data_IF_884105487380
#
_entry.id   IF_884105487380
#
_cell.length_a   1.000
_cell.length_b   1.000
_cell.length_c   1.000
_cell.angle_alpha   90.00
_cell.angle_beta   90.00
_cell.angle_gamma   90.00
#
_symmetry.space_group_name_H-M   'P 1'
#
loop_
_entity.id
_entity.type
_entity.pdbx_description
1 polymer ?
#
# COMPACT_ATOMS: atom_id res chain seq x y z
N UNK A 1 9.99 5.73 6.88
CA UNK A 1 9.11 5.32 8.30
C UNK A 1 7.29 5.50 7.65
N UNK A 2 6.78 4.15 7.61
CA UNK A 2 5.72 3.68 7.00
C UNK A 2 4.73 4.69 8.15
N UNK A 3 4.17 5.13 7.64
CA UNK A 3 2.60 6.02 8.14
C UNK A 3 1.64 5.62 7.70
N UNK A 4 0.50 4.85 8.36
CA UNK A 4 -1.04 4.10 7.85
C UNK A 4 -1.35 5.60 7.83
N UNK A 5 -1.95 5.79 6.70
CA UNK A 5 -2.57 6.91 5.87
C UNK A 5 -3.97 6.39 6.06
N UNK A 6 -4.70 5.27 6.69
CA UNK A 6 -5.90 5.12 6.37
C UNK A 6 -6.18 4.22 7.52
N UNK A 7 -7.14 4.58 8.58
CA UNK A 7 -7.02 3.86 10.31
C UNK A 7 -8.41 2.76 9.90
N UNK A 8 -8.94 2.53 8.96
CA UNK A 8 -9.88 1.18 8.46
C UNK A 8 -9.53 0.65 7.03
N UNK A 9 -10.02 -0.56 6.89
CA UNK A 9 -9.67 -1.42 5.66
C UNK A 9 -10.62 -1.06 4.44
N UNK A 10 -11.42 0.01 4.77
CA UNK A 10 -12.37 0.16 4.01
C UNK A 10 -12.30 1.90 3.71
N UNK A 11 -12.27 2.11 1.80
CA UNK A 11 -12.28 3.74 1.78
C UNK A 11 -13.36 4.18 0.91
N UNK A 12 -13.90 5.05 0.90
CA UNK A 12 -14.32 5.56 0.27
C UNK A 12 -14.23 6.27 -1.04
N UNK A 13 -14.01 6.28 -2.18
CA UNK A 13 -13.52 7.02 -3.36
C UNK A 13 -14.36 6.57 -4.52
N UNK A 14 -14.05 8.62 -4.51
CA UNK A 14 -14.62 8.84 -5.68
C UNK A 14 -13.76 8.80 -7.15
N UNK A 15 -14.34 8.23 -8.16
CA UNK A 15 -13.45 7.96 -9.59
C UNK A 15 -14.15 7.04 -10.17
N UNK A 16 -13.80 6.18 -11.19
CA UNK A 16 -13.93 5.74 -12.42
C UNK A 16 -13.82 3.75 -11.89
N UNK A 17 -15.06 2.96 -11.97
CA UNK A 17 -14.28 1.86 -12.65
C UNK A 17 -14.20 0.93 -13.56
N UNK A 18 -13.02 0.51 -13.65
CA UNK A 18 -12.26 -0.48 -14.86
C UNK A 18 -12.74 -1.76 -14.83
N UNK A 19 -13.63 -2.45 -15.82
CA UNK A 19 -13.47 -3.59 -15.17
C UNK A 19 -13.06 -4.24 -16.58
N UNK A 20 -11.67 -5.37 -16.28
CA UNK A 20 -11.01 -5.76 -17.32
C UNK A 20 -10.90 -7.52 -16.69
N UNK A 21 -12.06 -8.10 -17.51
CA UNK A 21 -12.18 -9.62 -17.67
C UNK A 21 -12.62 -9.71 -15.80
N UNK A 22 -12.46 -10.69 -15.49
CA UNK A 22 -12.80 -11.24 -14.02
C UNK A 22 -11.91 -9.92 -12.96
N UNK A 23 -11.30 -9.37 -13.35
CA UNK A 23 -11.40 -8.44 -12.61
C UNK A 23 -11.58 -6.69 -12.19
N UNK A 24 -11.88 -6.13 -11.18
CA UNK A 24 -12.36 -4.76 -11.42
C UNK A 24 -11.36 -3.75 -10.45
N UNK A 25 -11.06 -2.72 -10.99
CA UNK A 25 -10.36 -2.11 -10.76
C UNK A 25 -10.91 -0.81 -10.44
N UNK A 26 -10.93 0.30 -9.08
CA UNK A 26 -11.33 1.39 -9.55
C UNK A 26 -10.01 2.52 -9.15
N UNK A 27 -10.43 3.57 -10.36
CA UNK A 27 -9.39 4.82 -10.45
C UNK A 27 -9.96 6.20 -9.52
N UNK A 28 -9.55 6.03 -8.39
CA UNK A 28 -9.65 7.21 -7.57
C UNK A 28 -9.04 8.96 -7.91
N UNK A 29 -9.98 9.56 -7.93
CA UNK A 29 -9.87 10.83 -8.02
C UNK A 29 -9.47 11.63 -6.56
N UNK A 30 -10.21 11.53 -5.63
CA UNK A 30 -10.69 11.21 -4.50
C UNK A 30 -11.13 9.95 -3.52
N UNK A 31 -10.10 10.21 -2.02
CA UNK A 31 -10.37 8.79 -1.49
C UNK A 31 -10.55 9.57 0.29
N UNK A 32 -11.52 8.99 1.09
CA UNK A 32 -12.35 9.46 2.11
C UNK A 32 -11.93 7.74 3.51
N UNK A 33 -11.11 7.47 4.40
CA UNK A 33 -11.21 7.03 5.38
C UNK A 33 -12.97 7.04 5.46
N UNK A 34 -13.41 5.67 5.77
CA UNK A 34 -15.21 5.33 5.48
C UNK A 34 -15.15 5.40 7.36
N UNK A 35 -14.10 5.38 7.96
CA UNK A 35 -14.44 5.57 9.53
C UNK A 35 -14.41 7.32 9.87
N UNK A 36 -13.70 7.75 9.07
CA UNK A 36 -13.75 9.45 9.41
C UNK A 36 -15.24 9.98 9.19
N UNK A 37 -15.77 9.40 8.01
CA UNK A 37 -16.90 9.76 7.19
C UNK A 37 -18.27 9.14 8.29
N UNK A 38 -18.05 8.05 8.78
CA UNK A 38 -19.32 7.58 9.52
C UNK A 38 -19.33 8.01 10.99
N UNK A 39 -18.27 8.91 11.40
CA UNK A 39 -18.12 9.82 12.89
C UNK A 39 -18.70 10.77 12.43
N UNK A 40 -17.95 11.48 11.21
CA UNK A 40 -18.65 12.81 11.27
C UNK A 40 -20.08 12.75 10.98
N UNK A 41 -21.19 11.91 10.45
CA UNK A 41 -22.04 11.26 10.19
C UNK A 41 -22.86 11.48 11.27
N UNK A 42 -22.15 10.60 12.25
CA UNK A 42 -22.64 9.94 13.82
C UNK A 42 -22.60 11.24 15.13
N UNK A 43 -21.54 12.01 14.69
CA UNK A 43 -21.58 13.47 15.69
C UNK A 43 -21.92 14.56 15.23
N UNK A 44 -22.25 14.84 14.55
CA UNK A 44 -22.17 16.06 13.58
C UNK A 44 -23.08 16.37 12.85
N UNK A 45 -24.03 14.98 12.46
CA UNK A 45 -25.03 14.55 11.16
C UNK A 45 -24.89 14.63 10.22
N UNK A 46 -25.83 14.49 9.35
CA UNK A 46 -25.18 14.04 7.65
C UNK A 46 -24.89 15.25 6.98
N UNK A 47 -25.20 16.93 7.22
CA UNK A 47 -24.52 17.57 6.35
C UNK A 47 -23.06 17.68 6.68
N UNK A 48 -22.74 17.37 7.69
CA UNK A 48 -21.12 17.56 8.30
C UNK A 48 -20.53 16.50 7.58
N UNK A 49 -20.76 15.25 7.15
CA UNK A 49 -20.11 13.88 6.16
C UNK A 49 -20.20 14.34 4.68
N UNK A 50 -21.63 15.35 4.18
CA UNK A 50 -21.73 15.98 3.04
C UNK A 50 -20.38 16.97 2.42
N UNK A 51 -20.30 17.83 3.69
CA UNK A 51 -19.31 18.75 3.50
C UNK A 51 -17.89 18.37 3.59
N UNK A 52 -17.64 17.20 4.38
CA UNK A 52 -16.61 16.31 3.96
C UNK A 52 -16.64 15.69 2.84
N UNK A 53 -17.54 15.08 2.15
CA UNK A 53 -17.40 14.55 0.68
C UNK A 53 -16.90 16.01 0.07
N UNK A 54 -17.59 17.44 0.24
CA UNK A 54 -17.31 17.74 -0.57
C UNK A 54 -16.03 19.10 -0.71
N UNK A 55 -15.53 18.58 0.49
CA UNK A 55 -13.67 18.63 -0.17
C UNK A 55 -13.44 18.79 -1.52
N UNK A 56 -12.43 19.32 -1.97
CA UNK A 56 -12.21 19.32 -3.46
C UNK A 56 -10.96 19.35 -3.58
N UNK A 57 -10.12 19.75 -2.52
CA UNK A 57 -8.30 19.40 -2.78
C UNK A 57 -8.26 18.00 -1.68
N UNK A 58 -7.29 17.50 -2.81
CA UNK A 58 -6.94 15.93 -2.45
C UNK A 58 -6.64 15.68 -1.24
N UNK A 59 -6.16 15.32 -0.29
CA UNK A 59 -5.27 14.94 0.97
C UNK A 59 -3.92 14.77 0.30
N UNK A 60 -3.14 15.88 0.84
CA UNK A 60 -2.14 16.01 0.14
C UNK A 60 -1.02 14.59 0.57
N UNK A 61 -0.99 13.84 -0.99
CA UNK A 61 -0.21 12.54 -0.32
C UNK A 61 1.27 12.38 0.28
N UNK A 62 1.65 11.81 1.33
CA UNK A 62 2.22 12.24 1.83
C UNK A 62 3.61 12.18 1.52
N UNK A 63 4.46 13.38 1.63
CA UNK A 63 5.46 12.92 0.95
C UNK A 63 5.95 12.00 1.12
N UNK A 64 6.92 10.73 0.45
CA UNK A 64 7.67 9.66 0.74
C UNK A 64 9.11 10.80 1.44
N UNK A 65 8.92 10.78 2.38
CA UNK A 65 10.19 11.52 3.28
C UNK A 65 11.59 10.50 2.79
N UNK A 66 12.01 11.58 1.65
CA UNK A 66 13.12 10.97 1.11
C UNK A 66 14.41 10.38 1.95
N UNK A 67 13.79 9.07 2.18
CA UNK A 67 15.30 8.95 3.41
C UNK A 67 16.73 8.60 2.27
N UNK A 68 17.73 9.35 3.00
CA UNK A 68 18.42 8.89 2.46
C UNK A 68 18.68 7.15 1.84
N UNK A 69 18.76 7.29 0.31
CA UNK A 69 19.66 5.73 -0.29
C UNK A 69 20.26 5.09 0.78
N UNK A 70 19.80 4.54 1.32
CA UNK A 70 20.56 3.67 2.46
C UNK A 70 21.51 2.33 1.69
N UNK A 71 22.53 2.57 1.16
CA UNK A 71 23.50 1.44 0.40
C UNK A 71 24.12 0.72 0.98
N UNK A 72 23.71 -0.70 0.85
CA UNK A 72 24.14 -1.87 1.32
C UNK A 72 25.56 -2.69 1.11
N UNK A 73 26.42 -2.50 2.05
CA UNK A 73 27.66 -3.19 1.25
C UNK A 73 27.63 -4.82 1.43
N UNK A 74 27.87 -5.51 0.23
CA UNK A 74 28.21 -6.54 0.19
C UNK A 74 29.31 -7.51 0.86
N UNK A 75 28.98 -7.94 1.71
CA UNK A 75 29.97 -9.04 2.82
C UNK A 75 30.96 -9.61 2.24
N UNK A 76 30.82 -9.72 1.04
CA UNK A 76 32.12 -10.97 0.36
C UNK A 76 32.18 -10.36 -1.13
N UNK A 77 32.34 -9.54 -1.70
CA UNK A 77 32.53 -9.11 -3.19
C UNK A 77 32.79 -7.73 -3.52
N UNK A 78 32.64 -6.64 -2.08
CA UNK A 78 33.16 -5.55 -2.58
C UNK A 78 31.91 -4.54 -3.91
N UNK A 79 30.77 -5.36 -4.43
CA UNK A 79 29.40 -5.17 -4.78
C UNK A 79 28.54 -4.48 -3.73
N UNK A 80 27.64 -3.13 -4.21
CA UNK A 80 27.12 -2.37 -3.69
C UNK A 80 25.30 -3.35 -3.79
N UNK A 81 25.05 -3.58 -3.12
CA UNK A 81 23.32 -4.15 -2.86
C UNK A 81 22.26 -3.28 -2.86
N UNK A 82 21.33 -3.43 -3.45
CA UNK A 82 19.82 -2.69 -3.54
C UNK A 82 19.86 -2.44 -1.69
N UNK A 83 18.97 -0.94 -1.86
CA UNK A 83 18.43 -0.48 -0.39
C UNK A 83 18.10 -1.48 0.36
N UNK A 84 16.94 -2.11 -0.19
CA UNK A 84 16.05 -3.03 0.16
C UNK A 84 16.46 -4.41 0.53
N UNK A 85 17.30 -5.57 -0.21
CA UNK A 85 18.23 -6.68 -0.30
C UNK A 85 17.93 -7.25 1.23
N UNK A 86 17.59 -6.78 2.44
CA UNK A 86 18.07 -7.19 3.42
C UNK A 86 16.43 -7.18 4.38
N UNK A 87 15.22 -6.58 3.76
CA UNK A 87 14.40 -6.28 4.29
C UNK A 87 13.80 -7.64 4.17
N UNK A 88 13.16 -8.16 5.78
CA UNK A 88 12.38 -9.39 6.08
C UNK A 88 11.15 -8.83 6.08
N UNK A 89 9.77 -9.62 6.04
CA UNK A 89 8.60 -9.50 5.85
C UNK A 89 8.00 -9.23 7.26
N UNK A 90 6.92 -7.93 7.25
CA UNK A 90 6.67 -7.52 9.04
C UNK A 90 6.16 -8.91 9.18
N UNK A 91 6.42 -9.52 10.32
CA UNK A 91 5.61 -10.74 11.13
C UNK A 91 6.50 -11.96 11.56
N UNK A 92 5.82 -12.27 12.46
CA UNK A 92 6.55 -13.96 12.69
C UNK A 92 6.09 -14.54 11.89
N UNK A 93 6.73 -15.67 11.46
CA UNK A 93 6.89 -16.29 10.02
C UNK A 93 5.17 -17.12 10.34
N UNK A 94 4.09 -16.74 9.89
CA UNK A 94 3.19 -17.89 9.64
C UNK A 94 2.65 -18.22 8.13
N UNK A 95 3.70 -18.60 7.57
CA UNK A 95 3.77 -19.62 6.52
C UNK A 95 5.20 -20.69 6.64
N UNK A 96 4.97 -22.11 7.15
CA UNK A 96 6.15 -22.73 6.27
C UNK A 96 6.49 -23.02 5.00
N UNK A 97 7.32 -21.74 4.46
CA UNK A 97 7.83 -21.71 3.11
C UNK A 97 8.31 -22.94 2.87
N UNK A 98 8.52 -24.29 3.47
CA UNK A 98 8.83 -25.10 3.02
C UNK A 98 8.06 -25.76 2.16
N UNK A 99 6.70 -25.66 2.08
CA UNK A 99 5.51 -26.18 1.03
C UNK A 99 5.58 -25.25 0.08
N UNK A 100 5.90 -23.74 -0.29
CA UNK A 100 5.40 -22.95 -1.35
C UNK A 100 7.16 -23.03 -1.98
N UNK A 101 8.25 -23.55 -1.99
CA UNK A 101 9.40 -23.55 -2.74
C UNK A 101 8.92 -23.83 -3.98
N UNK A 102 8.43 -22.73 -4.89
CA UNK A 102 8.75 -23.16 -6.23
C UNK A 102 9.83 -23.22 -6.54
N UNK A 103 10.21 -24.76 -7.50
CA UNK A 103 11.66 -25.21 -7.40
C UNK A 103 11.40 -25.45 -9.27
N UNK A 104 12.36 -23.99 -10.14
CA UNK A 104 11.92 -24.15 -11.39
C UNK A 104 12.88 -25.48 -12.05
N UNK A 105 12.39 -26.57 -12.88
CA UNK A 105 13.50 -27.23 -13.35
C UNK A 105 14.29 -26.58 -13.97
N UNK A 106 15.85 -26.95 -14.16
CA UNK A 106 17.05 -26.30 -15.04
C UNK A 106 17.18 -26.43 -16.09
N UNK A 107 17.51 -25.61 -16.68
CA UNK A 107 17.58 -25.74 -18.66
C UNK A 107 18.56 -26.65 -18.44
N UNK A 108 18.41 -27.45 -19.47
CA UNK A 108 19.84 -28.51 -19.47
C UNK A 108 20.43 -27.90 -20.36
N UNK A 109 22.23 -27.84 -20.23
CA UNK A 109 22.95 -27.08 -21.19
C UNK A 109 23.25 -28.24 -21.78
N UNK A 110 23.20 -28.29 -23.17
CA UNK A 110 23.39 -28.51 -24.55
C UNK A 110 22.72 -27.81 -26.20
#
# INVERSE_FOLDING_TARGET
MAHTVFHSGLLLVRGTVEARGQRRTVVGEMAWDLDEVAAARRDHGPQAALDLLGRTSPAPTPAQTATPQRTLADGTGGARLHPYADLLPAGTRSADLRRLGHRSPGSPDL
#
